data_IF_315328873782
#
_entry.id   IF_315328873782
#
_cell.length_a   1.000
_cell.length_b   1.000
_cell.length_c   1.000
_cell.angle_alpha   90.00
_cell.angle_beta   90.00
_cell.angle_gamma   90.00
#
_symmetry.space_group_name_H-M   'P 1'
#
loop_
_entity.id
_entity.type
_entity.pdbx_description
1 polymer ?
#
# COMPACT_ATOMS: atom_id res chain seq x y z
N UNK A 1 11.50 24.79 28.50
CA UNK A 1 10.83 23.11 28.95
C UNK A 1 9.76 22.73 28.31
N UNK A 2 8.22 23.13 28.18
CA UNK A 2 7.02 22.94 27.53
C UNK A 2 7.01 22.70 26.09
N UNK A 3 6.96 23.76 25.97
CA UNK A 3 6.96 23.68 24.45
C UNK A 3 8.07 22.39 23.67
N UNK A 4 9.15 22.01 24.14
CA UNK A 4 9.88 20.62 23.52
C UNK A 4 9.30 19.44 24.50
N UNK A 5 8.61 19.62 25.32
CA UNK A 5 7.69 18.47 25.44
C UNK A 5 6.66 18.03 24.54
N UNK A 6 6.05 19.12 24.45
CA UNK A 6 4.65 18.94 23.66
C UNK A 6 4.91 18.44 22.51
N UNK A 7 5.75 19.06 20.97
CA UNK A 7 5.86 18.42 20.54
C UNK A 7 6.59 17.66 20.26
N UNK A 8 7.34 16.79 21.43
CA UNK A 8 7.46 15.64 21.45
C UNK A 8 6.20 14.52 21.69
N UNK A 9 5.52 14.87 22.02
CA UNK A 9 4.09 14.13 22.94
C UNK A 9 3.71 14.22 21.40
N UNK A 10 2.54 15.33 20.60
CA UNK A 10 2.16 15.87 19.13
C UNK A 10 3.15 14.93 18.23
N UNK A 11 4.25 14.73 18.74
CA UNK A 11 4.87 13.64 17.27
C UNK A 11 4.37 12.21 17.88
N UNK A 12 4.85 11.91 18.93
CA UNK A 12 4.41 10.72 19.19
C UNK A 12 2.70 9.97 19.02
N UNK A 13 1.96 10.79 19.44
CA UNK A 13 0.89 10.69 19.17
C UNK A 13 0.31 10.15 17.85
N UNK A 14 1.46 11.06 17.04
CA UNK A 14 1.45 10.65 15.55
C UNK A 14 2.00 9.38 15.21
N UNK A 15 3.14 9.01 15.42
CA UNK A 15 3.52 8.08 15.22
C UNK A 15 2.16 6.73 15.60
N UNK A 16 1.42 6.65 16.61
CA UNK A 16 0.71 5.87 17.33
C UNK A 16 -0.62 5.90 16.34
N UNK A 17 -0.92 7.00 15.47
CA UNK A 17 -1.55 7.32 14.54
C UNK A 17 -1.38 6.16 13.30
N UNK A 18 -0.10 6.67 12.80
CA UNK A 18 0.37 5.71 11.52
C UNK A 18 0.68 4.26 11.52
N UNK A 19 0.94 3.49 13.26
CA UNK A 19 0.24 2.16 13.50
C UNK A 19 -1.11 1.64 13.37
N UNK A 20 -1.78 3.04 13.84
CA UNK A 20 -3.36 2.26 13.51
C UNK A 20 -3.87 2.76 12.21
N UNK A 21 -3.02 3.83 11.71
CA UNK A 21 -3.59 3.56 10.20
C UNK A 21 -3.39 2.46 9.51
N UNK A 22 -2.12 2.12 9.35
CA UNK A 22 -1.60 1.01 8.59
C UNK A 22 -2.63 0.05 8.70
N UNK A 23 -3.50 -0.67 9.90
CA UNK A 23 -3.69 -1.62 9.60
C UNK A 23 -5.91 -1.31 9.05
N UNK A 24 -5.99 -0.02 9.27
CA UNK A 24 -7.20 1.07 9.11
C UNK A 24 -7.61 0.79 7.81
N UNK A 25 -9.13 0.44 7.40
CA UNK A 25 -9.84 0.36 5.93
C UNK A 25 -9.67 2.20 5.83
N UNK A 26 -8.76 2.84 5.02
CA UNK A 26 -8.47 3.94 4.24
C UNK A 26 -9.75 4.86 4.00
N UNK A 27 -10.07 4.01 2.54
CA UNK A 27 -11.17 4.59 1.78
C UNK A 27 -12.11 3.51 1.78
N UNK A 28 -13.39 3.54 0.98
CA UNK A 28 -14.45 2.48 1.11
C UNK A 28 -15.39 2.94 -0.88
N UNK A 29 -15.10 1.84 -1.01
CA UNK A 29 -16.42 2.14 -2.67
C UNK A 29 -17.34 1.11 -2.46
N UNK A 30 -18.22 1.07 -2.94
CA UNK A 30 -19.37 0.76 -3.53
C UNK A 30 -19.92 0.72 -4.54
N UNK A 31 -20.42 -0.49 -5.65
CA UNK A 31 -20.90 -0.47 -7.08
C UNK A 31 -22.24 -1.04 -6.42
N UNK A 32 -23.54 -0.40 -7.00
CA UNK A 32 -25.05 -1.01 -7.05
C UNK A 32 -25.01 -0.76 -8.71
N UNK A 33 -25.46 -2.08 -8.95
CA UNK A 33 -25.59 -3.00 -10.01
C UNK A 33 -27.07 -3.92 -9.80
N UNK A 34 -27.77 -3.90 -10.86
CA UNK A 34 -29.23 -4.48 -11.02
C UNK A 34 -29.54 -6.26 -10.58
N UNK A 35 -28.21 -7.06 -10.86
CA UNK A 35 -27.87 -8.68 -10.15
C UNK A 35 -27.61 -8.32 -8.67
N UNK A 36 -27.14 -6.81 -8.11
CA UNK A 36 -26.33 -6.31 -6.80
C UNK A 36 -27.63 -5.10 -6.08
N UNK A 37 -28.32 -5.53 -5.62
CA UNK A 37 -29.21 -4.28 -5.08
C UNK A 37 -29.10 -4.63 -3.64
N UNK A 38 -28.16 -4.63 -2.95
CA UNK A 38 -27.63 -4.58 -1.91
C UNK A 38 -25.70 -4.12 -2.13
N UNK A 39 -25.61 -4.10 -3.52
CA UNK A 39 -24.29 -3.89 -3.45
C UNK A 39 -22.96 -4.29 -3.23
N UNK A 40 -21.93 -3.84 -3.97
CA UNK A 40 -21.13 -4.67 -3.29
C UNK A 40 -19.52 -3.62 -3.05
N UNK A 41 -19.88 -3.80 -1.62
CA UNK A 41 -19.02 -2.42 -1.20
C UNK A 41 -17.65 -2.76 -0.89
N UNK A 42 -16.11 -2.22 -1.23
CA UNK A 42 -15.45 -2.96 -0.82
C UNK A 42 -14.51 -1.95 0.37
N UNK A 43 -13.34 -2.36 0.80
CA UNK A 43 -12.89 -1.36 1.58
C UNK A 43 -11.23 -1.48 1.22
N UNK A 44 -10.46 -0.34 1.22
CA UNK A 44 -9.22 0.17 0.45
C UNK A 44 -8.42 0.14 2.37
N UNK A 45 -7.65 -0.59 2.61
CA UNK A 45 -6.66 -0.80 3.39
C UNK A 45 -5.03 -0.67 2.81
N UNK A 46 -4.21 0.20 3.59
CA UNK A 46 -3.16 0.46 2.76
C UNK A 46 -2.34 -1.00 2.76
N UNK A 47 -2.28 -2.17 3.70
CA UNK A 47 -1.80 -3.40 3.18
C UNK A 47 -2.77 -4.59 2.36
N UNK A 48 -3.85 -3.82 2.03
CA UNK A 48 -4.77 -4.86 1.05
C UNK A 48 -5.83 -4.22 0.47
N UNK A 49 -6.83 -5.13 0.03
CA UNK A 49 -8.25 -4.87 -0.31
C UNK A 49 -9.10 -5.92 0.59
N UNK A 50 -10.06 -5.31 1.24
CA UNK A 50 -10.27 -6.65 2.17
C UNK A 50 -11.39 -6.15 2.45
N UNK A 51 -12.91 -6.73 3.44
CA UNK A 51 -14.04 -5.88 3.78
C UNK A 51 -14.24 -5.91 5.54
N UNK A 52 -13.28 -7.54 6.31
CA UNK A 52 -13.36 -7.31 7.14
C UNK A 52 -12.57 -8.29 7.98
N UNK A 53 -12.85 -9.04 8.72
CA UNK A 53 -11.79 -9.85 9.69
C UNK A 53 -11.19 -11.09 8.84
N UNK A 54 -9.87 -11.24 9.36
CA UNK A 54 -9.13 -12.50 8.74
C UNK A 54 -10.22 -13.93 8.70
N UNK A 55 -9.26 -14.17 7.51
CA UNK A 55 -9.92 -15.80 7.73
C UNK A 55 -10.15 -16.72 8.78
N UNK A 56 -11.29 -17.23 9.44
CA UNK A 56 -10.91 -18.25 10.26
C UNK A 56 -10.72 -19.42 9.69
N UNK A 57 -9.83 -20.40 10.60
CA UNK A 57 -9.30 -21.65 10.72
C UNK A 57 -10.50 -22.51 9.55
N UNK A 58 -10.59 -23.16 8.47
CA UNK A 58 -11.54 -24.07 8.08
C UNK A 58 -12.61 -23.17 7.15
N UNK A 59 -12.59 -21.59 7.13
CA UNK A 59 -13.44 -20.45 6.13
C UNK A 59 -12.92 -21.03 4.65
N UNK A 60 -13.83 -20.86 3.95
CA UNK A 60 -13.13 -20.87 2.85
C UNK A 60 -13.18 -19.04 2.01
N UNK A 61 -12.19 -18.99 1.60
CA UNK A 61 -11.80 -17.76 0.99
C UNK A 61 -13.05 -16.66 0.62
N UNK A 62 -13.83 -17.74 -0.44
CA UNK A 62 -14.82 -17.04 -1.18
C UNK A 62 -15.97 -16.28 -0.26
N UNK A 63 -16.07 -16.52 1.02
CA UNK A 63 -17.09 -16.26 2.04
C UNK A 63 -16.46 -14.66 2.44
N UNK A 64 -14.85 -14.67 2.45
CA UNK A 64 -14.63 -13.48 3.76
C UNK A 64 -14.03 -12.58 2.24
N UNK A 65 -13.45 -12.86 0.97
CA UNK A 65 -13.50 -11.63 0.22
C UNK A 65 -14.51 -11.74 -1.33
N UNK A 66 -15.49 -12.44 -0.98
CA UNK A 66 -16.78 -12.11 -1.68
C UNK A 66 -17.08 -11.06 -2.17
N UNK A 67 -17.43 -9.55 -2.02
CA UNK A 67 -17.14 -8.25 -2.32
C UNK A 67 -16.41 -8.42 -3.21
N UNK A 68 -14.73 -8.60 -2.75
CA UNK A 68 -13.97 -8.28 -4.04
C UNK A 68 -13.90 -8.80 -5.13
N UNK A 69 -13.90 -10.19 -4.91
CA UNK A 69 -13.86 -11.29 -5.85
C UNK A 69 -15.22 -10.74 -7.09
N UNK A 70 -16.36 -10.68 -6.20
CA UNK A 70 -17.66 -9.91 -7.58
C UNK A 70 -17.27 -8.34 -7.91
N UNK A 71 -16.72 -8.03 -7.24
CA UNK A 71 -16.51 -6.75 -7.85
C UNK A 71 -15.01 -6.98 -9.27
N UNK A 72 -14.41 -7.75 -8.69
CA UNK A 72 -13.32 -8.02 -10.21
C UNK A 72 -14.38 -8.95 -11.11
N UNK A 73 -14.94 -9.66 -10.79
CA UNK A 73 -15.92 -10.46 -11.88
C UNK A 73 -16.72 -8.94 -12.88
N UNK A 74 -17.40 -8.53 -11.98
CA UNK A 74 -18.08 -6.84 -12.87
C UNK A 74 -16.88 -6.00 -13.36
N UNK A 75 -15.65 -5.94 -13.10
CA UNK A 75 -14.46 -5.10 -13.46
C UNK A 75 -14.70 -5.94 -15.24
N UNK A 76 -14.33 -7.44 -15.18
CA UNK A 76 -14.25 -8.21 -16.15
C UNK A 76 -15.02 -7.95 -17.58
N UNK A 77 -16.37 -7.62 -16.78
CA UNK A 77 -17.73 -7.06 -17.99
C UNK A 77 -17.09 -5.65 -18.52
N UNK A 78 -16.42 -5.06 -18.05
CA UNK A 78 -16.55 -3.92 -18.85
C UNK A 78 -14.92 -3.60 -18.86
N UNK A 79 -13.88 -4.69 -19.13
CA UNK A 79 -12.52 -4.65 -19.35
C UNK A 79 -11.87 -3.85 -18.87
N UNK A 80 -12.51 -3.87 -17.35
CA UNK A 80 -11.36 -3.01 -16.06
C UNK A 80 -10.41 -4.13 -15.94
N UNK A 81 -9.27 -3.98 -15.29
CA UNK A 81 -8.31 -4.47 -14.74
C UNK A 81 -8.75 -5.24 -13.35
N UNK A 82 -8.47 -6.34 -12.93
CA UNK A 82 -8.87 -6.98 -11.11
C UNK A 82 -8.06 -6.09 -10.69
N UNK A 83 -9.01 -5.85 -9.62
CA UNK A 83 -7.94 -4.73 -7.94
C UNK A 83 -6.72 -5.13 -7.90
N UNK A 84 -6.26 -6.23 -7.85
CA UNK A 84 -5.35 -6.85 -7.99
C UNK A 84 -3.95 -6.62 -8.00
N UNK A 85 -4.36 -6.11 -9.38
CA UNK A 85 -3.57 -5.01 -9.66
C UNK A 85 -2.65 -3.57 -9.75
N UNK A 86 -3.64 -3.29 -9.15
CA UNK A 86 -3.78 -1.59 -8.45
C UNK A 86 -2.84 -1.32 -6.94
N UNK A 87 -1.75 -0.54 -7.56
CA UNK A 87 -1.15 -0.45 -5.97
C UNK A 87 -0.17 -1.51 -5.74
N UNK A 88 0.73 -2.79 -6.86
CA UNK A 88 1.12 -4.14 -6.12
C UNK A 88 2.42 -3.73 -5.49
N UNK A 89 3.14 -2.82 -5.90
CA UNK A 89 4.48 -2.49 -5.32
C UNK A 89 4.06 -1.95 -4.16
N UNK A 90 2.94 -0.60 -4.00
CA UNK A 90 2.74 -0.25 -2.91
C UNK A 90 2.19 -0.75 -1.52
N UNK A 91 1.43 -1.76 -1.89
CA UNK A 91 1.14 -2.59 -1.08
C UNK A 91 2.06 -3.81 -0.25
N UNK A 92 2.48 -4.16 -1.09
CA UNK A 92 3.83 -5.50 -1.19
C UNK A 92 4.96 -4.60 -0.52
N UNK A 93 5.53 -3.20 -0.39
CA UNK A 93 6.23 -2.49 0.66
C UNK A 93 5.57 -1.71 1.41
N UNK A 94 4.63 -1.65 1.42
CA UNK A 94 3.79 -0.61 2.42
C UNK A 94 4.28 -0.40 3.83
N UNK A 95 5.00 -1.80 4.19
CA UNK A 95 5.16 -2.12 5.37
C UNK A 95 6.79 -1.11 5.90
N UNK A 96 7.75 -1.35 4.84
CA UNK A 96 8.67 -0.26 5.02
C UNK A 96 8.47 1.00 4.88
N UNK A 97 7.55 0.86 4.16
CA UNK A 97 7.50 2.75 3.71
C UNK A 97 6.65 3.18 4.92
N UNK A 98 5.81 2.89 6.25
CA UNK A 98 5.33 2.94 7.01
C UNK A 98 6.56 3.34 7.83
N UNK A 99 7.51 1.97 8.27
CA UNK A 99 8.21 1.98 9.20
C UNK A 99 9.61 2.92 9.03
N UNK A 100 9.72 3.15 7.27
CA UNK A 100 10.49 4.56 6.89
C UNK A 100 9.94 6.02 7.83
N UNK A 101 8.57 6.28 7.27
CA UNK A 101 7.98 7.42 7.71
C UNK A 101 7.83 7.60 9.40
N UNK A 102 8.08 6.42 9.99
CA UNK A 102 7.88 6.42 11.58
C UNK A 102 9.69 7.00 12.10
N UNK A 103 9.96 6.05 11.56
CA UNK A 103 12.07 6.33 11.38
C UNK A 103 12.41 7.89 11.36
N UNK A 104 11.73 8.90 10.18
CA UNK A 104 11.50 9.78 9.96
C UNK A 104 11.29 10.77 11.52
N UNK A 105 10.01 10.52 11.69
CA UNK A 105 9.36 10.79 12.89
C UNK A 105 10.25 10.87 14.86
N UNK A 106 10.69 9.68 14.63
CA UNK A 106 11.53 9.60 15.65
C UNK A 106 13.26 10.38 15.40
N UNK A 107 13.74 10.51 14.75
CA UNK A 107 14.62 11.43 14.18
C UNK A 107 14.28 12.56 14.14
N UNK A 108 12.53 12.94 14.19
CA UNK A 108 12.32 14.27 14.01
C UNK A 108 12.37 14.48 15.82
N UNK A 109 12.28 13.43 16.73
CA UNK A 109 12.13 13.73 18.40
C UNK A 109 13.28 13.90 18.77
N UNK A 110 14.81 13.42 18.39
CA UNK A 110 15.90 14.10 18.74
C UNK A 110 16.41 15.30 18.34
N UNK A 111 17.12 15.79 19.44
CA UNK A 111 17.86 17.01 19.27
C UNK A 111 19.48 16.44 18.95
N UNK A 112 20.33 17.44 17.94
CA UNK A 112 21.44 17.57 17.21
C UNK A 112 21.46 16.48 16.25
N UNK A 113 22.02 17.02 14.90
CA UNK A 113 22.13 16.24 13.50
C UNK A 113 22.84 15.67 13.68
N UNK A 114 24.05 15.13 14.52
CA UNK A 114 24.89 13.63 14.88
C UNK A 114 23.58 12.59 15.51
N UNK A 115 22.79 12.73 16.35
CA UNK A 115 21.86 12.01 17.21
C UNK A 115 20.91 11.53 16.43
N UNK A 116 20.77 12.35 15.34
CA UNK A 116 19.36 12.76 14.41
C UNK A 116 19.64 11.71 13.45
N UNK A 117 21.32 11.67 12.82
CA UNK A 117 21.63 10.69 11.68
C UNK A 117 22.03 9.72 12.07
N UNK A 118 22.38 9.23 13.21
CA UNK A 118 22.52 7.83 14.26
C UNK A 118 21.15 7.59 14.36
N UNK A 119 20.27 7.99 14.98
CA UNK A 119 18.54 7.28 14.66
C UNK A 119 17.84 6.90 13.64
N UNK A 120 18.28 7.90 12.45
CA UNK A 120 18.09 7.27 11.11
C UNK A 120 18.98 6.26 10.59
N UNK A 121 20.44 6.18 10.72
CA UNK A 121 21.19 4.97 10.74
C UNK A 121 20.66 3.55 10.87
N UNK A 122 20.44 3.60 12.43
CA UNK A 122 19.80 2.52 13.03
C UNK A 122 18.59 2.03 12.52
N UNK A 123 17.32 2.95 12.36
CA UNK A 123 15.96 2.73 12.23
C UNK A 123 16.30 2.26 10.52
N UNK A 124 16.74 2.73 9.75
CA UNK A 124 17.11 2.71 8.27
C UNK A 124 17.56 0.98 8.39
N UNK A 125 18.90 0.75 9.28
CA UNK A 125 19.45 -0.57 8.72
C UNK A 125 18.33 -1.48 9.48
N UNK A 126 17.96 -1.63 10.30
CA UNK A 126 16.81 -2.30 11.37
C UNK A 126 15.62 -2.77 9.28
N UNK A 127 15.38 -1.53 9.02
CA UNK A 127 14.42 -1.51 7.99
C UNK A 127 14.64 -2.33 6.65
N UNK A 128 16.54 -2.19 6.24
CA UNK A 128 16.70 -2.98 5.40
C UNK A 128 17.32 -4.01 5.51
N UNK A 129 17.55 -5.01 6.42
CA UNK A 129 17.45 -5.91 7.19
C UNK A 129 15.97 -6.66 7.03
N UNK A 130 15.01 -6.02 7.01
CA UNK A 130 13.53 -6.56 7.68
C UNK A 130 13.08 -6.67 5.96
N UNK A 131 13.41 -5.64 5.52
CA UNK A 131 13.19 -5.61 4.10
C UNK A 131 14.02 -6.68 3.13
N UNK A 132 14.47 -7.33 3.16
CA UNK A 132 15.66 -8.02 2.75
C UNK A 132 15.47 -9.78 2.81
N UNK A 133 14.80 -9.64 4.00
CA UNK A 133 14.65 -10.88 4.88
C UNK A 133 13.42 -11.35 4.07
N UNK A 134 12.44 -10.24 4.26
CA UNK A 134 10.89 -10.83 3.75
C UNK A 134 10.92 -10.93 2.07
N UNK A 135 12.03 -9.73 1.58
CA UNK A 135 11.40 -9.67 -0.07
C UNK A 135 12.03 -11.16 -0.89
N UNK A 136 14.04 -11.78 0.23
CA UNK A 136 14.76 -12.52 -0.46
C UNK A 136 15.07 -13.78 0.01
N UNK A 137 14.46 -13.87 1.25
CA UNK A 137 14.29 -14.93 1.72
C UNK A 137 13.23 -15.93 1.23
N UNK A 138 14.30 -17.27 1.05
CA UNK A 138 13.05 -18.49 0.17
C UNK A 138 13.38 -19.28 1.39
N UNK A 139 11.86 -20.04 1.98
CA UNK A 139 12.12 -21.33 2.56
C UNK A 139 12.27 -22.68 1.85
N UNK A 140 12.42 -23.69 2.78
CA UNK A 140 11.96 -24.61 2.07
C UNK A 140 10.88 -26.15 2.35
N UNK A 141 10.26 -26.50 1.62
CA UNK A 141 9.91 -28.12 2.22
C UNK A 141 10.41 -29.13 1.76
N UNK A 142 10.75 -30.16 2.97
CA UNK A 142 10.87 -31.32 3.26
C UNK A 142 10.62 -32.55 3.26
N UNK A 143 10.85 -33.58 3.59
CA UNK A 143 9.83 -34.93 3.64
C UNK A 143 10.41 -35.14 5.36
N UNK A 144 10.19 -34.38 6.12
CA UNK A 144 10.18 -33.78 7.63
C UNK A 144 9.81 -32.70 8.24
N UNK A 145 8.69 -33.09 8.73
CA UNK A 145 8.02 -31.37 9.14
C UNK A 145 8.87 -30.34 9.87
N UNK A 146 10.00 -31.21 10.93
CA UNK A 146 11.11 -30.11 11.61
C UNK A 146 12.02 -29.54 11.04
N UNK A 147 12.39 -30.15 9.39
CA UNK A 147 13.09 -29.40 8.68
C UNK A 147 12.10 -28.41 7.65
N UNK A 148 11.11 -27.90 7.90
CA UNK A 148 10.32 -26.92 6.64
C UNK A 148 10.82 -25.63 7.69
N UNK A 149 11.24 -24.89 6.50
CA UNK A 149 11.69 -23.50 6.77
C UNK A 149 10.98 -22.57 6.05
N UNK A 150 10.25 -21.04 6.75
CA UNK A 150 9.50 -20.40 6.62
C UNK A 150 10.01 -19.53 5.81
N UNK A 151 9.77 -19.04 4.17
CA UNK A 151 10.18 -18.06 3.79
C UNK A 151 9.66 -16.82 3.82
N UNK A 152 10.32 -15.18 3.66
CA UNK A 152 10.06 -13.93 3.54
C UNK A 152 8.67 -13.40 3.27
N UNK A 153 7.66 -14.34 2.84
CA UNK A 153 6.22 -13.52 2.58
C UNK A 153 5.64 -14.13 4.10
N UNK A 154 5.86 -14.85 4.94
CA UNK A 154 5.54 -14.65 6.10
C UNK A 154 5.87 -13.43 6.92
N UNK A 155 6.67 -12.65 6.47
CA UNK A 155 7.25 -11.12 7.43
C UNK A 155 6.65 -10.15 6.44
N UNK A 156 5.46 -10.92 5.67
CA UNK A 156 4.56 -9.77 4.99
C UNK A 156 3.55 -9.25 5.58
N UNK A 157 3.15 -8.43 5.53
CA UNK A 157 1.42 -7.76 6.64
C UNK A 157 0.54 -9.03 6.37
N UNK A 158 -0.11 -8.81 7.55
CA UNK A 158 -1.25 -10.25 7.70
C UNK A 158 -2.16 -9.44 6.33
N UNK A 159 -2.44 -8.29 6.22
CA UNK A 159 -2.83 -7.94 5.00
C UNK A 159 -2.98 -8.38 3.56
N UNK A 160 -1.72 -8.59 3.40
CA UNK A 160 -1.12 -8.80 2.14
C UNK A 160 -1.03 -10.18 1.97
N UNK A 161 -0.96 -11.08 3.38
CA UNK A 161 -0.64 -12.48 3.06
C UNK A 161 -2.36 -12.92 3.35
N UNK A 162 -2.93 -12.23 3.42
CA UNK A 162 -4.55 -12.32 3.49
C UNK A 162 -4.99 -12.31 2.26
N UNK A 163 -4.93 -11.30 1.45
CA UNK A 163 -5.00 -10.94 0.13
C UNK A 163 -4.10 -12.06 -1.11
N UNK A 164 -3.03 -12.40 -0.37
CA UNK A 164 -2.81 -13.34 -0.80
C UNK A 164 -3.51 -14.48 -1.18
N UNK A 165 -3.67 -14.83 -0.39
CA UNK A 165 -3.83 -16.55 -0.04
C UNK A 165 -5.54 -16.88 -0.65
N UNK A 166 -6.31 -15.40 -0.26
CA UNK A 166 -7.60 -15.16 -0.86
C UNK A 166 -7.61 -15.48 -2.57
N UNK A 167 -6.80 -14.24 -3.16
CA UNK A 167 -6.77 -14.08 -4.69
C UNK A 167 -6.09 -15.15 -5.16
N UNK A 168 -5.69 -16.28 -5.25
CA UNK A 168 -4.69 -17.01 -5.82
C UNK A 168 -5.52 -18.19 -4.74
N UNK A 169 -6.65 -18.60 -4.54
CA UNK A 169 -7.40 -19.49 -3.82
C UNK A 169 -6.49 -20.62 -2.95
N UNK A 170 -5.13 -20.47 -2.32
CA UNK A 170 -4.37 -21.17 -1.90
C UNK A 170 -4.67 -21.34 -0.02
N UNK A 171 -4.01 -22.70 0.43
CA UNK A 171 -3.89 -22.80 1.54
C UNK A 171 -2.62 -21.83 2.04
N UNK A 172 -2.49 -21.96 3.66
CA UNK A 172 -1.27 -21.11 3.98
C UNK A 172 0.18 -21.97 3.79
N UNK A 173 -0.23 -23.24 4.50
CA UNK A 173 1.23 -23.60 3.92
C UNK A 173 2.16 -24.27 2.49
N UNK A 174 0.72 -23.40 1.60
CA UNK A 174 0.80 -23.72 0.54
C UNK A 174 1.59 -22.41 -0.56
N UNK A 175 2.04 -21.80 0.12
CA UNK A 175 2.67 -20.33 -0.32
C UNK A 175 3.81 -19.78 1.21
N UNK A 176 4.03 -20.37 2.30
CA UNK A 176 5.02 -20.14 3.43
C UNK A 176 6.30 -20.38 3.51
N UNK A 177 6.75 -20.84 2.25
CA UNK A 177 8.23 -20.98 1.85
C UNK A 177 8.36 -19.75 1.34
N UNK A 178 7.37 -18.98 0.40
CA UNK A 178 7.80 -18.24 -0.57
C UNK A 178 8.64 -17.19 -0.17
N UNK A 179 9.28 -16.33 -1.07
CA UNK A 179 10.08 -14.77 -0.91
C UNK A 179 8.64 -13.66 -0.92
N UNK A 180 8.37 -12.79 -0.33
CA UNK A 180 7.78 -11.78 -0.58
C UNK A 180 7.82 -11.25 -1.98
N UNK A 181 8.81 -11.75 -2.86
CA UNK A 181 9.24 -11.43 -4.22
C UNK A 181 8.58 -12.07 -4.92
N UNK A 182 8.27 -13.16 -4.91
CA UNK A 182 7.94 -14.58 -5.52
C UNK A 182 6.42 -14.08 -5.34
N UNK A 183 5.29 -14.09 -3.98
CA UNK A 183 4.53 -13.61 -3.79
C UNK A 183 3.81 -12.59 -4.76
N UNK A 184 4.64 -11.44 -4.64
CA UNK A 184 4.49 -10.43 -5.40
C UNK A 184 4.35 -10.54 -6.83
N UNK A 185 4.74 -11.37 -7.45
CA UNK A 185 5.21 -11.64 -8.74
C UNK A 185 4.11 -12.74 -9.12
N UNK A 186 3.84 -13.65 -8.21
CA UNK A 186 2.75 -14.40 -8.10
C UNK A 186 1.32 -13.92 -8.44
N UNK A 187 0.67 -13.16 -7.08
CA UNK A 187 -0.37 -12.14 -7.36
C UNK A 187 -0.62 -11.38 -8.75
N UNK A 188 0.67 -10.57 -8.89
CA UNK A 188 0.09 -10.35 -10.18
C UNK A 188 0.22 -10.77 -11.30
N UNK A 189 0.63 -11.73 -11.85
CA UNK A 189 0.54 -13.08 -12.85
C UNK A 189 -0.67 -13.30 -12.82
N UNK A 190 -1.15 -14.03 -11.57
CA UNK A 190 -2.38 -14.51 -11.67
C UNK A 190 -3.56 -13.31 -11.83
N UNK A 191 -3.95 -11.97 -11.65
CA UNK A 191 -4.49 -10.99 -11.70
C UNK A 191 -4.44 -11.19 -13.46
N UNK A 192 -3.19 -10.68 -13.90
CA UNK A 192 -2.73 -10.03 -15.37
C UNK A 192 -3.72 -11.43 -16.17
N UNK A 193 -2.92 -12.70 -15.72
CA UNK A 193 -3.32 -14.00 -16.45
C UNK A 193 -4.94 -13.83 -16.62
N UNK A 194 -5.55 -14.19 -15.61
CA UNK A 194 -7.54 -13.66 -15.56
C UNK A 194 -7.80 -12.48 -16.35
N UNK A 195 -7.30 -11.53 -16.52
CA UNK A 195 -7.46 -10.44 -16.97
C UNK A 195 -7.28 -10.49 -19.07
N UNK A 196 -5.95 -10.97 -18.82
CA UNK A 196 -5.76 -11.33 -20.84
C UNK A 196 -6.07 -12.64 -21.20
N UNK A 197 -6.81 -13.55 -20.61
CA UNK A 197 -7.08 -14.96 -20.76
C UNK A 197 -7.49 -15.20 -22.25
N UNK A 198 -8.21 -14.15 -22.75
CA UNK A 198 -9.11 -13.62 -23.72
C UNK A 198 -8.38 -13.40 -25.58
N UNK A 199 -7.35 -13.51 -25.37
CA UNK A 199 -6.26 -13.72 -27.00
C UNK A 199 -5.63 -14.13 -27.11
N UNK A 200 -4.71 -14.35 -28.20
CA UNK A 200 -3.31 -15.08 -28.65
C UNK A 200 -2.04 -14.73 -27.93
N UNK A 201 -2.13 -13.39 -27.57
CA UNK A 201 -1.04 -12.80 -26.96
C UNK A 201 -0.94 -12.28 -25.21
N UNK A 202 -1.66 -13.65 -25.28
CA UNK A 202 -2.37 -12.87 -23.46
C UNK A 202 -1.11 -14.01 -22.76
N UNK A 203 -0.67 -14.74 -22.86
CA UNK A 203 0.76 -15.05 -21.96
C UNK A 203 1.75 -13.78 -21.98
N UNK A 204 2.24 -13.62 -23.32
CA UNK A 204 2.81 -12.94 -23.50
C UNK A 204 2.96 -11.08 -23.02
N UNK A 205 1.90 -10.92 -22.90
CA UNK A 205 1.45 -9.60 -22.15
C UNK A 205 1.30 -9.84 -20.50
N UNK A 206 0.94 -10.59 -20.21
CA UNK A 206 1.25 -10.90 -18.34
C UNK A 206 2.31 -10.88 -18.14
N UNK A 207 3.68 -11.82 -19.00
CA UNK A 207 5.24 -11.65 -18.75
C UNK A 207 5.73 -10.56 -18.62
N UNK A 208 5.26 -9.71 -19.92
CA UNK A 208 5.63 -8.14 -20.14
C UNK A 208 4.92 -7.89 -18.71
N UNK A 209 3.85 -7.88 -18.01
CA UNK A 209 3.56 -7.32 -17.00
C UNK A 209 4.15 -7.65 -15.74
N UNK A 210 4.22 -8.48 -15.77
CA UNK A 210 5.13 -9.25 -14.24
C UNK A 210 6.68 -8.67 -14.54
N UNK A 211 7.36 -8.54 -15.62
CA UNK A 211 8.97 -8.16 -16.16
C UNK A 211 8.76 -6.68 -15.60
N UNK A 212 8.07 -5.61 -15.75
CA UNK A 212 7.55 -4.39 -15.74
C UNK A 212 7.69 -4.29 -14.13
N UNK A 213 6.57 -5.01 -13.05
CA UNK A 213 6.66 -4.93 -11.89
C UNK A 213 8.10 -5.08 -11.38
N UNK A 214 8.23 -6.43 -11.95
CA UNK A 214 10.03 -6.52 -10.89
C UNK A 214 10.86 -5.80 -11.24
N UNK A 215 11.07 -5.00 -12.51
CA UNK A 215 12.16 -4.03 -12.85
C UNK A 215 11.88 -2.99 -11.87
N UNK A 216 10.54 -2.27 -11.79
CA UNK A 216 9.70 -1.13 -11.02
C UNK A 216 10.25 -1.54 -9.51
N UNK A 217 9.85 -3.01 -9.14
CA UNK A 217 10.38 -2.87 -7.96
C UNK A 217 11.86 -2.91 -6.99
N UNK A 218 12.49 -3.41 -7.97
CA UNK A 218 13.84 -3.24 -8.13
C UNK A 218 14.37 -1.50 -8.59
N UNK A 219 13.94 -1.21 -8.98
CA UNK A 219 14.38 0.92 -9.23
C UNK A 219 13.23 1.19 -8.02
N UNK A 220 12.22 0.61 -7.22
CA UNK A 220 11.88 1.00 -5.89
C UNK A 220 12.81 0.86 -4.89
N UNK A 221 13.02 -0.41 -4.38
CA UNK A 221 13.97 -0.29 -3.45
C UNK A 221 15.58 0.65 -4.04
N UNK A 222 16.09 0.54 -4.61
CA UNK A 222 16.98 1.28 -5.04
C UNK A 222 16.92 2.70 -5.09
N UNK A 223 16.03 3.06 -5.16
CA UNK A 223 15.31 5.06 -5.07
C UNK A 223 15.65 4.86 -3.46
N UNK A 224 14.49 3.88 -2.73
CA UNK A 224 14.03 4.31 -1.20
C UNK A 224 15.80 3.82 -0.68
N UNK A 225 16.73 3.17 -0.83
CA UNK A 225 17.95 3.11 -0.24
C UNK A 225 18.60 4.48 -0.35
N UNK A 226 18.85 4.63 -2.03
CA UNK A 226 19.67 6.56 -1.91
C UNK A 226 18.70 7.32 -0.95
N UNK A 227 17.46 7.11 -1.11
CA UNK A 227 16.45 8.34 0.00
C UNK A 227 17.33 8.16 1.34
N UNK A 228 17.37 7.02 1.55
CA UNK A 228 17.76 6.52 3.08
C UNK A 228 19.25 7.53 3.46
N UNK A 229 20.06 7.05 1.94
CA UNK A 229 21.65 7.86 2.36
C UNK A 229 21.36 9.47 2.37
N UNK A 230 20.68 9.76 1.32
CA UNK A 230 20.70 11.17 1.20
C UNK A 230 20.02 11.61 2.46
N UNK A 231 19.12 11.69 3.06
CA UNK A 231 18.70 11.94 4.73
C UNK A 231 19.76 11.83 5.60
N UNK A 232 20.61 10.63 5.80
CA UNK A 232 21.79 10.15 6.90
C UNK A 232 22.80 11.73 6.14
N UNK A 233 23.19 11.62 5.02
CA UNK A 233 23.98 12.63 4.62
C UNK A 233 23.55 14.16 5.18
N UNK A 234 22.49 14.91 4.72
CA UNK A 234 21.75 15.90 4.62
C UNK A 234 21.69 15.99 6.02
N UNK A 235 21.46 15.12 6.65
CA UNK A 235 21.21 16.03 8.37
C UNK A 235 22.74 16.02 9.04
N UNK A 236 23.78 15.22 8.44
CA UNK A 236 25.09 15.48 8.64
C UNK A 236 25.82 17.09 8.84
N UNK A 237 25.07 16.92 6.89
CA UNK A 237 25.63 18.21 6.75
C UNK A 237 25.18 20.02 6.97
N UNK A 238 24.09 19.37 8.05
CA UNK A 238 23.28 20.30 9.24
C UNK A 238 22.59 21.36 8.44
N UNK A 239 22.00 20.69 6.84
CA UNK A 239 21.29 21.57 6.02
C UNK A 239 19.75 20.93 6.78
N UNK A 240 19.82 22.37 6.76
CA UNK A 240 17.62 22.80 7.62
C UNK A 240 16.80 22.01 6.70
N UNK A 241 16.97 21.90 5.34
CA UNK A 241 15.65 21.10 4.07
C UNK A 241 16.05 19.96 4.62
N UNK A 242 16.53 18.84 4.80
CA UNK A 242 16.56 17.54 5.20
C UNK A 242 15.56 17.23 6.94
N UNK A 243 16.01 18.35 7.94
CA UNK A 243 15.29 18.44 9.07
C UNK A 243 13.92 18.59 8.61
N UNK A 244 13.46 19.65 8.38
CA UNK A 244 12.04 20.11 7.54
C UNK A 244 11.61 18.73 6.55
N UNK A 245 12.21 17.95 6.04
CA UNK A 245 11.81 16.87 5.06
C UNK A 245 11.56 15.45 6.33
N UNK A 246 11.95 15.79 7.48
CA UNK A 246 11.50 15.12 8.73
C UNK A 246 10.17 14.46 8.73
N UNK A 247 9.82 15.89 8.92
CA UNK A 247 8.13 16.02 9.34
C UNK A 247 7.16 16.48 8.31
N UNK A 248 7.65 16.87 7.23
CA UNK A 248 6.88 17.54 5.95
C UNK A 248 6.68 16.13 5.15
N UNK A 249 7.31 15.25 4.79
CA UNK A 249 7.11 14.04 4.23
C UNK A 249 6.12 13.11 4.63
N UNK A 250 5.51 13.19 6.17
CA UNK A 250 4.68 12.32 6.74
C UNK A 250 3.77 13.00 6.87
N UNK A 251 3.71 14.51 6.67
CA UNK A 251 2.09 15.68 6.95
C UNK A 251 1.67 15.78 5.65
N UNK A 252 2.46 14.56 4.41
CA UNK A 252 1.84 15.00 2.93
C UNK A 252 1.16 13.02 2.69
N UNK A 253 1.53 12.82 3.71
CA UNK A 253 0.91 11.50 3.60
C UNK A 253 -0.33 11.33 3.12
N UNK A 254 -1.76 12.13 3.37
CA UNK A 254 -3.18 11.99 3.03
C UNK A 254 -3.31 12.56 1.87
N UNK A 255 -2.52 13.44 1.12
CA UNK A 255 -2.39 13.80 0.08
C UNK A 255 -1.72 12.66 -0.94
N UNK A 256 -0.62 12.45 -0.76
CA UNK A 256 -0.01 11.47 -1.56
C UNK A 256 -1.18 10.08 -1.82
N UNK A 257 -1.91 9.51 -1.23
CA UNK A 257 -2.84 8.43 -0.58
C UNK A 257 -3.73 9.31 -1.82
N UNK A 258 -4.29 10.16 -1.76
CA UNK A 258 -5.54 10.37 -3.08
C UNK A 258 -4.53 10.67 -4.50
N UNK A 259 -3.51 10.89 -4.66
CA UNK A 259 -2.78 11.17 -5.96
C UNK A 259 -2.67 9.73 -6.30
N UNK A 260 -2.05 9.07 -5.40
CA UNK A 260 -1.85 7.57 -5.54
C UNK A 260 -2.98 6.67 -6.14
N UNK A 261 -4.12 6.86 -5.28
CA UNK A 261 -5.61 6.20 -5.35
C UNK A 261 -6.36 6.87 -6.30
N UNK A 262 -6.50 8.15 -6.85
CA UNK A 262 -6.78 8.53 -8.42
C UNK A 262 -6.04 8.36 -9.20
N UNK A 263 -4.88 8.14 -9.39
CA UNK A 263 -3.68 7.36 -10.27
C UNK A 263 -4.10 6.30 -10.91
N UNK A 264 -4.28 5.48 -10.03
CA UNK A 264 -4.50 4.05 -9.92
C UNK A 264 -6.44 3.61 -10.58
N UNK A 265 -6.96 4.20 -9.91
CA UNK A 265 -8.88 4.56 -10.56
C UNK A 265 -8.56 5.13 -12.35
N UNK A 266 -7.61 5.87 -12.48
CA UNK A 266 -7.66 7.06 -13.85
C UNK A 266 -7.37 5.76 -14.94
N UNK A 267 -6.19 4.85 -14.34
CA UNK A 267 -5.06 4.26 -15.02
C UNK A 267 -6.14 2.82 -15.68
N UNK A 268 -7.18 2.41 -14.64
CA UNK A 268 -8.22 1.32 -14.62
C UNK A 268 -9.26 2.05 -15.65
N UNK A 269 -9.60 3.08 -15.23
CA UNK A 269 -10.97 3.75 -16.44
C UNK A 269 -10.34 3.87 -17.92
N UNK A 270 -8.58 4.08 -18.04
CA UNK A 270 -8.65 4.49 -19.68
C UNK A 270 -7.45 3.69 -19.99
N UNK A 271 -7.48 2.18 -19.28
CA UNK A 271 -6.89 1.26 -19.98
C UNK A 271 -7.79 -0.25 -20.03
N UNK A 272 -8.79 0.38 -20.66
CA UNK A 272 -9.58 -0.98 -20.70
C UNK A 272 -9.28 -1.79 -21.69
N UNK A 273 -10.18 -3.25 -21.37
CA UNK A 273 -9.29 -4.05 -22.67
C UNK A 273 -10.90 -4.39 -23.65
N UNK A 274 -10.34 -4.27 -24.69
CA UNK A 274 -11.53 -3.98 -25.61
C UNK A 274 -12.55 -5.69 -25.73
N UNK A 275 -12.01 -6.88 -24.84
CA UNK A 275 -12.40 -7.74 -25.19
C UNK A 275 -13.54 -7.82 -24.16
N UNK A 276 -13.94 -7.04 -23.14
CA UNK A 276 -15.03 -7.13 -22.30
C UNK A 276 -16.58 -7.47 -22.80
N UNK A 277 -17.08 -7.77 -22.29
CA UNK A 277 -18.65 -7.93 -22.75
C UNK A 277 -19.26 -6.37 -23.24
N UNK A 278 -19.08 -5.98 -22.43
CA UNK A 278 -19.91 -4.56 -22.55
C UNK A 278 -18.38 -3.25 -22.79
N UNK A 279 -18.40 -2.87 -24.30
CA UNK A 279 -17.22 -1.72 -24.59
C UNK A 279 -18.52 -0.19 -23.64
N UNK A 280 -17.52 0.07 -23.28
CA UNK A 280 -17.56 1.36 -22.24
C UNK A 280 -16.28 2.21 -22.78
N UNK A 281 -16.80 4.05 -22.82
CA UNK A 281 -15.39 4.94 -23.08
C UNK A 281 -15.01 5.06 -21.94
N UNK A 282 -13.27 4.96 -22.19
CA UNK A 282 -12.66 5.63 -21.06
C UNK A 282 -13.37 6.64 -19.91
N UNK A 283 -13.14 6.44 -19.42
CA UNK A 283 -13.90 7.36 -17.87
C UNK A 283 -12.59 7.50 -16.81
N UNK A 284 -13.14 8.15 -15.89
CA UNK A 284 -12.41 7.90 -14.52
C UNK A 284 -14.03 7.46 -13.52
N UNK A 285 -12.76 6.40 -12.76
CA UNK A 285 -13.59 6.04 -11.51
C UNK A 285 -13.92 7.19 -10.77
N UNK A 286 -15.02 6.81 -9.96
CA UNK A 286 -15.94 7.86 -8.99
C UNK A 286 -13.93 7.62 -7.74
N UNK A 287 -13.57 9.33 -7.65
CA UNK A 287 -12.40 8.88 -6.83
C UNK A 287 -13.09 9.51 -5.21
N UNK A 288 -14.35 10.71 -5.54
CA UNK A 288 -15.19 10.97 -4.43
C UNK A 288 -16.40 11.20 -4.63
N UNK A 289 -17.65 10.83 -3.64
CA UNK A 289 -19.18 11.19 -4.53
C UNK A 289 -19.99 10.09 -4.76
N UNK A 290 -20.85 10.50 -5.75
CA UNK A 290 -21.48 9.49 -6.56
C UNK A 290 -21.26 9.37 -7.95
N UNK A 291 -21.08 8.25 -8.53
CA UNK A 291 -20.66 8.25 -10.16
C UNK A 291 -21.36 7.50 -10.87
N UNK A 292 -21.78 7.59 -12.14
CA UNK A 292 -22.45 6.82 -12.69
C UNK A 292 -21.87 6.65 -14.01
N UNK A 293 -21.78 4.89 -14.24
CA UNK A 293 -21.15 4.18 -15.14
C UNK A 293 -22.46 3.61 -16.19
N UNK A 294 -22.38 4.18 -17.77
CA UNK A 294 -22.85 3.62 -18.42
C UNK A 294 -22.78 2.64 -19.46
N UNK A 295 -23.41 1.63 -19.22
CA UNK A 295 -22.90 0.10 -20.58
C UNK A 295 -22.99 0.71 -21.93
N UNK A 296 -23.22 1.53 -22.57
CA UNK A 296 -23.14 1.83 -23.96
C UNK A 296 -24.97 1.99 -23.80
N UNK A 297 -25.03 0.78 -25.31
CA UNK A 297 -26.18 0.83 -25.87
C UNK A 297 -26.99 -0.06 -25.43
N UNK A 298 -26.83 -0.43 -24.33
CA UNK A 298 -27.48 -1.77 -23.84
C UNK A 298 -28.86 -1.05 -22.44
N UNK A 299 -28.72 -0.30 -22.44
CA UNK A 299 -29.45 0.75 -21.71
C UNK A 299 -29.07 0.09 -19.84
N UNK A 300 -27.93 -0.70 -19.63
CA UNK A 300 -27.34 -0.89 -18.33
C UNK A 300 -26.83 0.31 -17.41
N UNK A 301 -26.80 0.24 -16.33
CA UNK A 301 -25.99 0.75 -15.51
C UNK A 301 -25.57 0.60 -14.30
N UNK A 302 -24.29 1.26 -13.76
CA UNK A 302 -24.06 0.94 -12.30
C UNK A 302 -23.85 2.35 -11.86
N UNK A 303 -23.56 2.51 -10.28
CA UNK A 303 -23.82 3.65 -9.32
C UNK A 303 -22.68 3.45 -8.43
N UNK A 304 -21.52 4.37 -8.57
CA UNK A 304 -20.64 4.03 -7.53
C UNK A 304 -20.38 4.78 -7.04
N UNK A 305 -20.06 4.84 -5.27
CA UNK A 305 -20.49 5.19 -4.38
C UNK A 305 -18.49 5.30 -4.16
N UNK A 306 -18.06 6.52 -3.58
CA UNK A 306 -16.63 5.99 -2.77
C UNK A 306 -16.37 7.45 -2.18
N UNK A 307 -15.19 6.92 -0.80
CA UNK A 307 -15.96 8.03 0.47
C UNK A 307 -14.51 7.68 1.40
N UNK A 308 -14.27 8.72 1.49
CA UNK A 308 -13.09 8.49 3.08
C UNK A 308 -13.85 7.32 4.17
N UNK A 309 -13.09 6.51 4.72
CA UNK A 309 -13.72 6.13 5.42
C UNK A 309 -12.41 6.22 7.23
N UNK A 310 -12.95 5.59 8.06
CA UNK A 310 -12.22 6.31 9.16
C UNK A 310 -10.62 6.26 9.77
N UNK A 311 -9.46 5.27 8.46
CA UNK A 311 -8.06 5.46 8.57
C UNK A 311 -7.84 6.85 7.87
N UNK A 312 -8.74 7.42 6.82
CA UNK A 312 -8.24 8.50 6.42
C UNK A 312 -8.27 9.68 7.03
N UNK A 313 -9.58 9.68 8.06
CA UNK A 313 -9.44 10.66 9.00
C UNK A 313 -8.30 10.67 9.95
N UNK A 314 -7.76 9.74 10.33
CA UNK A 314 -6.47 9.75 11.21
C UNK A 314 -5.75 9.74 10.42
N UNK A 315 -5.00 9.60 9.36
CA UNK A 315 -4.52 10.21 8.44
C UNK A 315 -4.19 11.76 8.08
N UNK A 316 -5.38 12.52 8.37
CA UNK A 316 -5.64 14.13 8.39
C UNK A 316 -5.50 14.50 9.87
N UNK A 317 -6.00 13.43 11.01
CA UNK A 317 -5.27 14.15 12.25
C UNK A 317 -4.03 13.77 12.43
N UNK A 318 -3.18 12.91 11.91
CA UNK A 318 -2.20 12.68 12.39
C UNK A 318 -1.29 13.77 11.14
N UNK A 319 -1.54 14.22 10.24
CA UNK A 319 -0.62 15.55 9.41
C UNK A 319 -1.37 16.93 10.25
N UNK A 320 -2.30 17.11 10.82
CA UNK A 320 -2.48 18.24 11.88
C UNK A 320 -1.57 18.35 12.77
N UNK A 321 -1.54 17.03 13.66
CA UNK A 321 -0.73 16.84 14.54
C UNK A 321 1.02 17.27 14.54
N UNK A 322 1.23 16.68 13.28
CA UNK A 322 2.49 17.07 13.02
C UNK A 322 2.85 17.87 12.66
N UNK A 323 1.98 19.07 11.64
CA UNK A 323 2.20 20.35 11.34
C UNK A 323 2.23 21.46 12.62
N UNK A 324 1.27 20.94 13.96
CA UNK A 324 1.49 21.56 15.14
C UNK A 324 2.91 21.19 15.65
N UNK A 325 3.03 20.00 15.88
CA UNK A 325 4.71 20.11 16.25
C UNK A 325 6.03 20.29 15.61
N UNK A 326 6.08 20.80 14.36
CA UNK A 326 6.79 21.57 13.85
C UNK A 326 6.58 22.84 13.79
N UNK A 327 5.53 23.59 13.78
CA UNK A 327 5.26 24.96 14.46
C UNK A 327 5.64 25.01 15.75
N UNK A 328 5.58 24.28 16.46
CA UNK A 328 6.19 24.64 18.25
C UNK A 328 7.57 24.14 17.98
N UNK A 329 8.35 23.12 17.09
CA UNK A 329 9.56 23.26 17.04
C UNK A 329 11.00 24.07 17.00
N UNK A 330 10.24 25.13 15.76
CA UNK A 330 10.56 26.49 15.18
C UNK A 330 12.11 27.12 15.34
N UNK A 331 13.25 26.46 15.50
CA UNK A 331 14.40 26.49 15.88
C UNK A 331 14.94 25.39 14.96
N UNK A 332 15.87 25.69 13.44
CA UNK A 332 16.17 25.19 12.77
C UNK A 332 17.73 24.09 13.60
N UNK A 333 18.36 23.33 12.86
CA UNK A 333 19.71 22.33 13.37
C UNK A 333 20.60 23.98 13.56
N UNK A 334 20.98 25.07 12.65
CA UNK A 334 21.95 26.23 12.84
C UNK A 334 21.89 26.88 13.91
N UNK A 335 20.62 27.07 14.74
CA UNK A 335 20.97 27.87 15.85
C UNK A 335 21.14 27.03 17.19
N UNK A 336 21.22 25.70 17.36
CA UNK A 336 21.24 25.06 18.29
C UNK A 336 22.84 25.07 19.06
N UNK A 337 23.69 25.19 17.82
CA UNK A 337 25.18 24.65 18.14
C UNK A 337 25.90 26.70 19.10
N UNK A 338 24.41 27.56 18.99
CA UNK A 338 25.15 28.89 18.93
C UNK A 338 25.45 29.21 20.57
N UNK A 339 25.85 28.18 21.57
CA UNK A 339 25.54 28.30 22.75
C UNK A 339 26.79 27.50 23.59
#
# INVERSE_FOLDING_TARGET
>A
MGKAIIFRLLTAAAILLLIVIYFSPIWWVKLDAPAYPKGVPINFHVNGVFNGRQVEEGEFCDKVMFHVLEMDVLNHFVGMYPIATGGPIERGLSQFLFAFLITLLVAFMVSGPKLQASALSVGFGIILVWAYMTLFTQGSVTSTPEQHTQGGVSLMSEGYQHTLQCGMDMEPDEFQEWSGFQAMQAVLRNALYKYYSMGESAKANTERGVALLVTATYVVIGVLIATMLVFIVGLLWKNNLFYWLLVIIPILLPVFFLLEYAGWLWFFGHNLHPGGPFTIKPFMPTVLGEGLINLGNTGGRFVTYSYPNYGFGLMVLSSILLTLAGLLRRKPLRKADGR
#
